data_IF_461387208157
#
_entry.id   IF_461387208157
#
_cell.length_a   1.000
_cell.length_b   1.000
_cell.length_c   1.000
_cell.angle_alpha   90.00
_cell.angle_beta   90.00
_cell.angle_gamma   90.00
#
_symmetry.space_group_name_H-M   'P 1'
#
loop_
_entity.id
_entity.type
_entity.pdbx_description
1 polymer ?
#
# COMPACT_ATOMS: atom_id res chain seq x y z
N UNK A 1 21.79 9.72 9.20
CA UNK A 1 22.63 9.40 8.01
C UNK A 1 22.26 9.20 6.99
N UNK A 2 20.91 8.96 6.47
CA UNK A 2 20.45 8.99 4.96
C UNK A 2 20.90 10.30 3.86
N UNK A 3 20.50 11.19 4.65
CA UNK A 3 20.59 12.95 3.90
C UNK A 3 22.76 12.98 3.53
N UNK A 4 23.25 12.54 4.46
CA UNK A 4 24.71 12.65 4.88
C UNK A 4 25.20 11.84 3.66
N UNK A 5 24.48 10.28 3.64
CA UNK A 5 25.08 9.52 2.87
C UNK A 5 25.09 10.05 1.32
N UNK A 6 23.62 10.89 0.76
CA UNK A 6 23.16 11.33 -0.13
C UNK A 6 24.24 12.22 -1.09
N UNK A 7 25.02 12.83 -0.17
CA UNK A 7 25.79 13.63 -0.18
C UNK A 7 27.28 13.54 -0.64
N UNK A 8 27.56 11.86 -0.24
CA UNK A 8 28.82 11.69 -0.47
C UNK A 8 29.16 10.98 -2.31
N UNK A 9 30.44 10.75 -2.54
CA UNK A 9 30.68 10.96 -4.47
C UNK A 9 29.69 8.98 -4.09
N UNK A 10 29.30 8.38 -5.28
CA UNK A 10 29.02 6.75 -5.46
C UNK A 10 30.16 5.96 -4.85
N UNK A 11 31.13 6.18 -5.02
CA UNK A 11 32.43 4.71 -4.60
C UNK A 11 31.73 4.66 -2.95
N UNK A 12 31.38 5.58 -2.23
CA UNK A 12 31.58 5.78 -0.80
C UNK A 12 30.01 5.69 -0.27
N UNK A 13 29.22 5.98 -1.17
CA UNK A 13 27.92 5.66 -0.53
C UNK A 13 27.64 4.57 -0.28
N UNK A 14 27.88 3.38 -0.62
CA UNK A 14 27.72 2.20 -1.03
C UNK A 14 28.58 1.63 0.62
N UNK A 15 29.75 2.06 0.66
CA UNK A 15 29.90 1.92 2.18
C UNK A 15 29.47 2.19 3.35
N UNK A 16 28.74 3.47 3.47
CA UNK A 16 28.08 3.91 4.43
C UNK A 16 26.57 2.87 4.89
N UNK A 17 26.82 2.24 5.53
CA UNK A 17 25.70 1.32 6.36
C UNK A 17 24.72 2.30 6.88
N UNK A 18 23.51 2.22 7.10
CA UNK A 18 22.40 2.58 7.63
C UNK A 18 22.87 2.32 9.54
N UNK A 19 22.77 3.39 10.18
CA UNK A 19 22.84 3.21 11.79
C UNK A 19 21.70 2.75 12.63
N UNK A 20 21.35 1.37 12.73
CA UNK A 20 20.23 1.11 13.42
C UNK A 20 20.29 1.70 14.59
N UNK A 21 18.85 1.58 15.00
CA UNK A 21 18.98 2.47 16.83
C UNK A 21 18.21 1.04 17.88
N UNK A 22 18.40 0.82 18.94
CA UNK A 22 18.19 0.18 19.66
C UNK A 22 17.38 0.90 20.75
N UNK A 23 16.53 0.90 20.79
CA UNK A 23 15.48 1.57 21.99
C UNK A 23 15.50 0.63 23.31
N UNK A 24 15.88 1.11 24.63
CA UNK A 24 15.59 0.55 26.20
C UNK A 24 14.55 1.75 26.56
N UNK A 25 13.52 1.07 26.89
CA UNK A 25 12.33 1.64 28.16
C UNK A 25 11.55 0.66 28.50
N UNK A 26 10.72 1.33 29.47
CA UNK A 26 9.58 0.53 29.99
C UNK A 26 8.36 1.03 28.34
N UNK A 27 7.16 0.06 28.55
CA UNK A 27 6.01 0.02 27.54
C UNK A 27 5.35 1.33 28.09
N UNK A 28 4.44 1.66 27.27
CA UNK A 28 4.52 2.81 27.08
C UNK A 28 4.80 4.43 27.04
N UNK A 29 6.28 3.96 27.37
CA UNK A 29 7.22 5.25 26.88
C UNK A 29 7.35 5.75 25.58
N UNK A 30 6.81 5.79 24.69
CA UNK A 30 6.72 6.48 23.53
C UNK A 30 7.51 6.29 22.19
N UNK A 31 8.35 4.70 22.51
CA UNK A 31 9.43 4.26 21.40
C UNK A 31 8.55 3.87 20.04
N UNK A 32 7.34 3.55 19.78
CA UNK A 32 6.27 3.22 18.78
C UNK A 32 6.38 4.42 18.09
N UNK A 33 5.85 5.50 19.04
CA UNK A 33 5.31 6.77 18.58
C UNK A 33 6.57 7.59 18.00
N UNK A 34 7.28 7.82 19.02
CA UNK A 34 9.17 8.49 18.51
C UNK A 34 9.14 7.90 16.61
N UNK A 35 9.21 6.26 16.46
CA UNK A 35 9.50 5.88 15.06
C UNK A 35 8.18 6.06 14.21
N UNK A 36 7.26 6.23 14.27
CA UNK A 36 5.88 6.62 13.96
C UNK A 36 6.24 7.92 13.13
N UNK A 37 6.86 9.07 14.07
CA UNK A 37 6.37 10.50 13.68
C UNK A 37 7.59 10.51 12.88
N UNK A 38 9.08 10.12 13.08
CA UNK A 38 10.11 10.05 12.31
C UNK A 38 9.95 9.82 11.06
N UNK A 39 9.17 8.49 10.73
CA UNK A 39 8.99 7.84 9.55
C UNK A 39 7.76 9.16 9.20
N UNK A 40 6.84 9.51 9.38
CA UNK A 40 6.05 10.79 8.94
C UNK A 40 6.78 11.97 8.44
N UNK A 41 7.42 12.15 9.44
CA UNK A 41 8.49 13.65 9.10
C UNK A 41 9.36 13.28 8.00
N UNK A 42 9.66 12.29 7.61
CA UNK A 42 10.91 12.03 6.82
C UNK A 42 10.13 11.45 5.23
N UNK A 43 9.09 11.25 5.57
CA UNK A 43 7.80 10.86 4.37
C UNK A 43 8.09 9.60 4.00
N UNK A 44 9.04 8.79 4.98
CA UNK A 44 9.03 7.46 4.20
C UNK A 44 8.35 6.38 4.83
N UNK A 45 8.12 5.42 3.75
CA UNK A 45 7.59 3.92 4.25
C UNK A 45 7.87 3.14 5.33
N UNK A 46 6.88 2.98 6.18
CA UNK A 46 7.06 2.82 7.66
C UNK A 46 6.34 1.70 8.07
N UNK A 47 6.96 0.28 8.90
CA UNK A 47 6.19 -1.14 9.16
C UNK A 47 6.63 -1.25 10.74
N UNK A 48 5.23 -1.63 11.17
CA UNK A 48 5.98 -1.94 12.57
C UNK A 48 5.61 -3.32 12.83
N UNK A 49 7.01 -4.65 13.41
CA UNK A 49 6.42 -5.98 13.08
C UNK A 49 6.87 -6.17 14.56
N UNK A 50 5.81 -7.25 15.35
CA UNK A 50 6.54 -8.13 16.50
C UNK A 50 7.14 -9.04 16.56
N UNK A 51 8.73 -8.94 17.03
CA UNK A 51 9.59 -9.69 16.58
C UNK A 51 9.28 -11.65 17.38
N UNK A 52 8.16 -11.28 18.36
CA UNK A 52 7.87 -12.63 18.88
C UNK A 52 6.52 -14.11 18.23
N UNK A 53 6.09 -12.92 16.49
CA UNK A 53 5.43 -13.20 15.73
C UNK A 53 6.21 -14.56 15.11
N UNK A 54 7.82 -14.86 14.37
CA UNK A 54 8.64 -15.02 14.56
C UNK A 54 8.87 -16.59 15.01
N UNK A 55 8.68 -16.53 16.66
CA UNK A 55 8.98 -17.94 17.26
C UNK A 55 8.26 -18.55 17.72
N UNK A 56 6.60 -18.34 17.23
CA UNK A 56 5.33 -19.24 17.35
C UNK A 56 5.67 -20.73 16.59
N UNK A 57 6.31 -22.20 17.27
CA UNK A 57 6.38 -22.86 16.63
C UNK A 57 4.64 -23.26 16.37
N UNK A 58 4.16 -23.22 14.54
CA UNK A 58 2.92 -23.85 14.34
C UNK A 58 2.82 -22.50 12.88
N UNK A 59 3.44 -21.76 12.28
CA UNK A 59 3.12 -21.28 11.23
C UNK A 59 4.04 -21.20 10.06
N UNK A 60 3.75 -22.19 9.13
CA UNK A 60 4.26 -22.64 7.78
C UNK A 60 3.86 -21.23 7.09
N UNK A 61 4.79 -20.23 7.05
CA UNK A 61 4.50 -19.32 6.02
C UNK A 61 4.48 -17.71 6.29
N UNK A 62 5.34 -17.52 7.60
CA UNK A 62 5.65 -16.03 8.25
C UNK A 62 7.00 -16.01 7.70
N UNK A 63 7.97 -15.85 6.57
CA UNK A 63 9.06 -15.56 6.60
C UNK A 63 9.57 -14.35 6.95
N UNK A 64 10.68 -14.42 7.41
CA UNK A 64 11.01 -12.96 7.95
C UNK A 64 11.51 -11.57 7.08
N UNK A 65 11.26 -12.36 4.98
CA UNK A 65 11.53 -11.21 4.70
C UNK A 65 10.28 -10.39 4.13
N UNK A 66 8.81 -10.93 4.75
CA UNK A 66 7.80 -10.78 5.00
C UNK A 66 7.62 -9.46 5.48
N UNK A 67 8.78 -9.19 6.19
CA UNK A 67 8.73 -7.47 6.42
C UNK A 67 8.91 -6.71 5.38
N UNK A 68 10.37 -6.99 4.96
CA UNK A 68 10.00 -6.24 3.61
C UNK A 68 9.46 -6.46 2.34
N UNK A 69 8.57 -7.30 1.97
CA UNK A 69 7.17 -6.80 1.07
C UNK A 69 6.31 -6.07 1.74
N UNK A 70 6.16 -6.32 3.13
CA UNK A 70 5.07 -5.37 3.82
C UNK A 70 5.30 -4.01 3.56
N UNK A 71 6.92 -3.83 3.54
CA UNK A 71 7.50 -2.31 3.55
C UNK A 71 7.56 -1.53 2.07
N UNK A 72 7.62 -2.68 1.10
CA UNK A 72 7.32 -2.41 -0.51
C UNK A 72 5.84 -2.32 -0.74
N UNK A 73 4.99 -2.88 0.30
CA UNK A 73 3.49 -2.38 -0.30
C UNK A 73 3.06 -1.04 0.42
N UNK A 74 3.95 -0.08 1.55
CA UNK A 74 3.46 0.59 2.29
C UNK A 74 4.17 1.94 1.18
N UNK A 75 5.30 1.44 0.60
CA UNK A 75 5.52 2.61 -0.09
C UNK A 75 5.20 2.50 -1.18
N UNK A 76 4.32 2.02 -1.83
CA UNK A 76 3.70 2.22 -3.29
C UNK A 76 2.71 2.59 -2.65
N UNK A 77 1.72 2.41 -1.21
CA UNK A 77 0.51 3.22 -0.52
C UNK A 77 1.02 4.26 -0.77
N UNK A 78 1.64 5.47 -0.10
CA UNK A 78 2.86 6.31 0.43
C UNK A 78 2.83 7.02 -1.36
N UNK A 79 3.22 6.07 -2.58
CA UNK A 79 3.51 6.79 -3.83
C UNK A 79 2.30 6.87 -4.55
N UNK A 80 1.63 5.93 -4.72
CA UNK A 80 0.26 6.44 -5.18
C UNK A 80 -0.37 7.57 -4.30
N UNK A 81 -0.14 7.68 -3.25
CA UNK A 81 -1.30 9.21 -2.47
C UNK A 81 -0.86 9.92 -2.93
N UNK A 82 1.10 10.17 -3.14
CA UNK A 82 1.40 11.89 -3.48
C UNK A 82 0.60 11.43 -5.31
N UNK A 83 0.92 10.95 -5.85
CA UNK A 83 0.44 11.02 -7.06
C UNK A 83 -0.71 11.33 -7.32
N UNK A 84 -1.62 10.33 -6.56
CA UNK A 84 -3.23 10.81 -6.50
C UNK A 84 -3.32 12.31 -6.06
N UNK A 85 -2.58 12.99 -5.46
CA UNK A 85 -2.82 14.38 -5.14
C UNK A 85 -2.05 15.81 -6.27
N UNK A 86 -0.72 14.71 -6.82
CA UNK A 86 -0.42 16.08 -7.71
C UNK A 86 -1.37 15.51 -8.84
N UNK A 87 -2.67 14.89 -9.58
CA UNK A 87 -3.28 14.80 -10.66
C UNK A 87 -4.80 15.41 -10.02
N UNK A 88 -5.30 15.45 -8.83
CA UNK A 88 -6.39 15.56 -8.03
C UNK A 88 -7.21 16.62 -8.82
N UNK A 89 -6.97 17.31 -9.36
CA UNK A 89 -7.47 18.93 -9.96
C UNK A 89 -8.27 18.34 -11.29
N UNK A 90 -7.08 17.61 -11.82
CA UNK A 90 -7.72 17.12 -13.56
C UNK A 90 -8.48 15.58 -13.11
N UNK A 91 -8.25 14.82 -12.23
CA UNK A 91 -9.41 13.89 -11.78
C UNK A 91 -11.16 14.37 -11.51
N UNK A 92 -10.83 15.42 -10.75
CA UNK A 92 -11.96 16.00 -10.00
C UNK A 92 -12.86 16.86 -11.01
N UNK A 93 -11.98 17.02 -12.31
CA UNK A 93 -12.70 17.58 -13.28
C UNK A 93 -13.68 16.50 -14.09
N UNK A 94 -12.46 15.52 -14.12
CA UNK A 94 -12.91 14.69 -15.26
C UNK A 94 -14.40 13.39 -14.39
N UNK A 95 -14.10 13.34 -13.31
CA UNK A 95 -15.21 12.84 -12.36
C UNK A 95 -16.18 13.85 -12.24
N UNK A 96 -16.51 14.99 -12.43
CA UNK A 96 -17.64 15.88 -12.37
C UNK A 96 -18.15 15.72 -14.13
N UNK A 97 -17.30 15.89 -14.57
CA UNK A 97 -18.14 15.18 -15.72
C UNK A 97 -19.01 13.65 -16.47
N UNK A 98 -18.13 13.06 -15.78
CA UNK A 98 -18.76 11.80 -15.62
C UNK A 98 -20.41 11.51 -14.70
N UNK A 99 -20.40 12.38 -13.57
CA UNK A 99 -21.11 12.41 -12.58
C UNK A 99 -22.35 13.46 -12.85
N UNK A 100 -22.45 14.36 -13.85
CA UNK A 100 -22.91 15.18 -14.38
C UNK A 100 -23.49 14.36 -15.96
N UNK A 101 -22.85 13.80 -16.61
CA UNK A 101 -23.61 12.89 -17.50
C UNK A 101 -24.42 11.43 -16.78
N UNK A 102 -24.54 11.42 -15.30
CA UNK A 102 -25.11 10.09 -15.07
C UNK A 102 -26.40 11.05 -14.48
N UNK A 103 -26.44 12.38 -14.42
CA UNK A 103 -27.53 13.66 -13.70
C UNK A 103 -28.54 14.04 -14.54
N UNK A 104 -27.77 14.16 -15.21
CA UNK A 104 -28.54 15.01 -16.89
C UNK A 104 -28.74 14.08 -17.71
N UNK A 105 -27.60 13.09 -18.26
CA UNK A 105 -27.71 12.75 -19.48
C UNK A 105 -26.86 13.09 -20.56
N UNK A 106 -25.59 12.29 -21.11
CA UNK A 106 -25.05 13.11 -22.02
C UNK A 106 -25.07 13.60 -23.23
N UNK A 107 -25.90 13.57 -23.77
CA UNK A 107 -27.05 14.50 -24.92
C UNK A 107 -27.81 15.55 -24.21
N UNK A 108 -27.48 15.88 -22.66
CA UNK A 108 -28.00 17.38 -21.58
C UNK A 108 -27.50 18.72 -22.38
N UNK A 109 -28.32 19.66 -22.48
CA UNK A 109 -27.64 21.41 -22.89
C UNK A 109 -27.03 21.72 -22.04
N UNK A 110 -25.74 22.96 -22.59
CA UNK A 110 -24.83 23.16 -21.95
C UNK A 110 -25.14 23.90 -20.46
N UNK A 111 -26.14 24.80 -20.94
CA UNK A 111 -27.53 25.74 -19.73
C UNK A 111 -27.92 24.49 -18.19
N UNK A 112 -28.08 23.14 -18.93
CA UNK A 112 -28.46 22.34 -17.97
C UNK A 112 -27.30 21.98 -16.80
N UNK A 113 -26.02 21.28 -17.60
CA UNK A 113 -24.87 21.19 -17.13
C UNK A 113 -24.61 22.05 -16.28
N UNK A 114 -24.13 23.54 -16.70
CA UNK A 114 -23.70 24.37 -16.05
C UNK A 114 -24.73 24.86 -14.40
N UNK A 115 -25.86 24.37 -14.33
CA UNK A 115 -27.07 24.74 -13.50
C UNK A 115 -26.76 23.69 -12.59
N UNK A 116 -26.47 22.40 -13.12
CA UNK A 116 -26.49 21.24 -12.69
C UNK A 116 -25.06 20.85 -11.57
N UNK A 117 -23.88 21.29 -12.44
CA UNK A 117 -22.80 21.76 -11.57
C UNK A 117 -22.40 22.79 -10.42
N UNK A 118 -23.12 23.56 -10.66
CA UNK A 118 -23.61 24.72 -9.37
C UNK A 118 -24.11 24.44 -8.60
N UNK A 119 -25.22 23.46 -8.73
CA UNK A 119 -26.04 22.84 -7.80
C UNK A 119 -25.11 21.74 -6.97
N UNK A 120 -24.23 21.22 -7.70
CA UNK A 120 -23.74 20.22 -6.74
C UNK A 120 -22.22 21.20 -5.93
N UNK A 121 -22.33 21.73 -6.39
CA UNK A 121 -20.63 22.79 -5.78
C UNK A 121 -21.90 22.95 -4.41
N UNK A 122 -22.95 23.33 -4.68
CA UNK A 122 -23.74 24.21 -3.82
C UNK A 122 -23.85 22.96 -2.58
N UNK A 123 -23.65 21.70 -2.23
CA UNK A 123 -24.11 20.65 -1.91
C UNK A 123 -25.49 20.26 -2.08
N UNK A 124 -26.26 21.25 -2.94
CA UNK A 124 -27.66 20.70 -2.71
C UNK A 124 -28.10 18.81 -3.45
N UNK A 125 -27.05 18.35 -4.29
CA UNK A 125 -27.27 17.03 -4.63
C UNK A 125 -26.91 15.78 -3.68
N UNK A 126 -26.33 15.90 -2.42
CA UNK A 126 -25.53 15.41 -2.13
C UNK A 126 -26.42 13.95 -1.67
N UNK A 127 -27.75 13.97 -1.11
CA UNK A 127 -28.71 12.77 -1.12
C UNK A 127 -29.20 12.49 -2.19
N UNK A 128 -29.07 12.87 -3.42
CA UNK A 128 -29.84 12.57 -5.05
C UNK A 128 -29.09 10.88 -4.90
N UNK A 129 -30.07 10.10 -5.39
CA UNK A 129 -29.46 8.62 -5.74
C UNK A 129 -29.23 8.75 -7.48
N UNK A 130 -28.05 8.34 -7.63
CA UNK A 130 -27.71 7.85 -9.15
C UNK A 130 -26.96 6.94 -9.50
N UNK A 131 -27.43 6.13 -10.74
CA UNK A 131 -26.95 4.96 -11.00
C UNK A 131 -25.41 5.29 -12.11
N UNK A 132 -24.49 4.63 -11.75
CA UNK A 132 -23.21 5.07 -12.47
C UNK A 132 -22.61 3.47 -12.72
N UNK A 133 -21.97 3.49 -13.83
CA UNK A 133 -20.69 2.18 -14.01
C UNK A 133 -19.76 2.60 -13.42
N UNK A 134 -19.01 1.97 -12.51
CA UNK A 134 -17.63 1.81 -11.66
C UNK A 134 -17.18 1.24 -11.87
N UNK A 135 -15.74 0.86 -11.59
CA UNK A 135 -15.01 -0.38 -12.16
C UNK A 135 -15.44 -1.49 -10.68
N UNK A 136 -15.43 -2.50 -11.00
CA UNK A 136 -15.57 -3.85 -9.98
C UNK A 136 -14.10 -4.14 -9.56
N UNK A 137 -14.11 -3.99 -8.04
CA UNK A 137 -12.81 -4.34 -7.32
C UNK A 137 -12.91 -6.38 -7.89
N UNK A 138 -12.04 -7.00 -8.16
CA UNK A 138 -11.58 -8.66 -8.12
C UNK A 138 -12.91 -9.10 -6.72
N UNK A 139 -13.79 -9.59 -7.52
CA UNK A 139 -14.29 -9.86 -6.11
C UNK A 139 -13.27 -11.99 -6.35
N UNK A 140 -12.62 -11.56 -5.27
CA UNK A 140 -12.05 -12.87 -4.39
C UNK A 140 -12.98 -14.05 -4.36
N UNK A 141 -13.02 -15.02 -5.52
CA UNK A 141 -13.85 -16.24 -5.21
C UNK A 141 -13.82 -16.59 -3.58
N UNK A 142 -15.13 -17.03 -3.48
CA UNK A 142 -15.82 -17.71 -2.09
C UNK A 142 -14.83 -19.13 -2.29
N UNK A 143 -13.65 -19.14 -1.25
CA UNK A 143 -13.23 -20.60 -1.20
C UNK A 143 -14.21 -21.90 -1.05
N UNK A 144 -14.99 -22.57 -1.70
CA UNK A 144 -15.89 -23.38 -1.30
C UNK A 144 -14.54 -24.90 -0.85
N UNK A 145 -15.14 -25.46 0.56
CA UNK A 145 -13.91 -26.43 0.98
C UNK A 145 -14.28 -27.40 0.18
N UNK A 146 -13.40 -28.13 -0.28
CA UNK A 146 -12.98 -29.10 -0.94
C UNK A 146 -12.68 -28.92 -2.69
N UNK A 147 -12.99 -28.12 -2.95
CA UNK A 147 -12.52 -27.54 -4.68
C UNK A 147 -10.94 -27.38 -5.31
N UNK A 148 -10.09 -28.08 -5.82
CA UNK A 148 -8.92 -28.33 -5.99
C UNK A 148 -8.58 -26.75 -6.50
N UNK A 149 -7.17 -26.25 -6.41
CA UNK A 149 -7.06 -24.87 -6.15
C UNK A 149 -6.34 -24.18 -7.54
N UNK A 150 -6.58 -25.47 -8.35
CA UNK A 150 -6.03 -24.81 -9.68
C UNK A 150 -7.06 -24.70 -10.79
N UNK A 151 -7.94 -24.38 -10.60
CA UNK A 151 -8.81 -23.55 -11.24
C UNK A 151 -9.19 -22.09 -11.29
N UNK A 152 -8.48 -21.72 -9.67
CA UNK A 152 -8.64 -20.16 -9.59
C UNK A 152 -7.18 -19.15 -10.94
N UNK A 153 -6.13 -20.12 -11.23
CA UNK A 153 -5.55 -19.06 -12.23
C UNK A 153 -5.81 -19.10 -13.59
N UNK A 154 -6.87 -20.67 -13.62
CA UNK A 154 -7.33 -20.66 -15.11
C UNK A 154 -8.29 -19.83 -15.92
N UNK A 155 -9.36 -19.15 -14.34
CA UNK A 155 -10.52 -18.21 -14.68
C UNK A 155 -10.14 -16.73 -14.45
N UNK A 156 -8.68 -16.61 -14.13
CA UNK A 156 -8.31 -14.93 -14.34
C UNK A 156 -7.49 -14.95 -15.50
N UNK A 157 -6.77 -15.90 -15.64
CA UNK A 157 -5.89 -16.03 -16.98
C UNK A 157 -6.79 -15.90 -18.03
N UNK A 158 -8.27 -16.76 -18.27
CA UNK A 158 -8.80 -16.63 -19.41
C UNK A 158 -9.74 -15.38 -19.39
N UNK A 159 -10.23 -14.90 -17.82
CA UNK A 159 -10.77 -13.52 -17.58
C UNK A 159 -9.65 -12.48 -18.79
N UNK A 160 -8.41 -11.96 -18.89
CA UNK A 160 -8.03 -11.06 -19.56
C UNK A 160 -7.62 -11.55 -20.40
N UNK A 161 -7.83 -13.25 -21.08
CA UNK A 161 -7.79 -13.69 -22.42
C UNK A 161 -8.46 -13.36 -23.79
N UNK A 162 -9.75 -13.52 -22.54
CA UNK A 162 -11.25 -13.15 -23.47
C UNK A 162 -11.74 -11.70 -23.30
N UNK A 163 -11.18 -10.56 -23.45
CA UNK A 163 -10.77 -9.27 -23.53
C UNK A 163 -11.93 -9.16 -21.95
N UNK A 164 -11.66 -9.32 -21.28
CA UNK A 164 -12.19 -8.66 -19.70
C UNK A 164 -11.66 -7.63 -19.23
N UNK A 165 -11.73 -6.58 -19.72
CA UNK A 165 -11.07 -5.34 -19.14
C UNK A 165 -12.04 -5.25 -17.96
N UNK A 166 -11.45 -4.16 -17.00
CA UNK A 166 -12.23 -4.35 -15.83
C UNK A 166 -13.99 -4.28 -15.91
N UNK A 167 -14.54 -5.13 -15.27
CA UNK A 167 -15.99 -5.10 -15.29
C UNK A 167 -16.96 -3.73 -15.09
N UNK A 168 -17.64 -2.75 -15.48
CA UNK A 168 -17.72 -2.11 -15.07
C UNK A 168 -19.55 -2.44 -14.72
N UNK A 169 -19.66 -2.18 -13.29
CA UNK A 169 -20.69 -2.80 -12.51
C UNK A 169 -21.51 -1.85 -12.40
N UNK A 170 -23.02 -1.24 -13.13
CA UNK A 170 -24.02 -0.10 -12.63
C UNK A 170 -24.17 -0.55 -11.40
N UNK A 171 -23.89 0.79 -10.59
CA UNK A 171 -24.49 0.67 -8.86
C UNK A 171 -25.43 1.97 -8.91
N UNK A 172 -26.34 1.76 -7.98
CA UNK A 172 -27.30 2.69 -7.39
C UNK A 172 -26.81 3.26 -6.04
N UNK A 173 -26.19 4.56 -5.68
CA UNK A 173 -25.36 5.10 -4.90
C UNK A 173 -25.73 6.61 -5.15
N UNK A 174 -25.53 7.12 -3.66
CA UNK A 174 -25.52 8.60 -3.31
C UNK A 174 -24.79 9.77 -4.60
N UNK A 175 -24.82 10.58 -4.71
CA UNK A 175 -24.19 11.39 -5.29
C UNK A 175 -22.44 11.92 -4.20
N UNK A 176 -22.81 12.30 -3.39
CA UNK A 176 -21.87 12.13 -2.49
C UNK A 176 -20.97 10.76 -2.56
N UNK A 177 -21.27 9.55 -2.17
CA UNK A 177 -20.75 8.12 -2.25
C UNK A 177 -19.88 8.06 -3.49
N UNK A 178 -20.44 8.49 -4.93
CA UNK A 178 -20.08 8.30 -5.88
C UNK A 178 -19.31 9.67 -6.44
N UNK A 179 -19.75 10.17 -5.92
CA UNK A 179 -18.01 11.47 -6.31
C UNK A 179 -16.82 11.03 -5.65
N UNK A 180 -16.78 10.42 -4.37
CA UNK A 180 -15.72 9.89 -3.95
C UNK A 180 -14.91 8.74 -4.85
N UNK A 181 -15.92 7.64 -4.92
CA UNK A 181 -15.02 7.26 -5.70
C UNK A 181 -15.09 6.83 -7.54
N UNK A 182 -15.71 8.32 -7.72
CA UNK A 182 -15.50 8.95 -9.42
C UNK A 182 -13.68 9.33 -9.24
N UNK A 183 -13.65 10.28 -8.75
CA UNK A 183 -12.39 10.84 -8.05
C UNK A 183 -11.22 10.14 -8.19
N UNK A 184 -11.13 8.94 -7.10
CA UNK A 184 -10.49 7.34 -6.53
C UNK A 184 -9.91 7.17 -8.36
N UNK A 185 -11.28 6.64 -9.13
CA UNK A 185 -11.35 5.69 -9.87
C UNK A 185 -10.21 7.17 -11.57
N UNK A 186 -10.59 8.59 -11.15
CA UNK A 186 -10.39 9.32 -12.20
C UNK A 186 -8.87 9.45 -12.28
N UNK A 187 -8.76 9.14 -10.57
CA UNK A 187 -6.85 9.58 -10.30
C UNK A 187 -6.24 8.23 -10.62
N UNK A 188 -6.46 7.52 -10.58
CA UNK A 188 -6.05 6.14 -10.33
C UNK A 188 -5.78 5.53 -11.80
N UNK A 189 -6.91 6.37 -13.21
CA UNK A 189 -6.56 5.77 -14.80
C UNK A 189 -5.05 6.96 -15.53
N UNK A 190 -4.79 7.69 -14.24
CA UNK A 190 -3.71 8.66 -14.82
C UNK A 190 -2.33 8.07 -13.83
N UNK A 191 -2.60 7.18 -13.62
CA UNK A 191 -1.30 6.66 -12.93
C UNK A 191 -0.78 5.68 -13.63
N UNK A 192 1.04 5.82 -14.17
CA UNK A 192 1.41 4.65 -14.70
C UNK A 192 1.80 3.68 -13.52
N UNK A 193 1.32 2.60 -13.16
CA UNK A 193 1.90 1.61 -12.45
C UNK A 193 2.76 1.22 -12.43
N UNK A 194 3.89 1.09 -13.75
CA UNK A 194 4.96 1.30 -13.62
C UNK A 194 6.08 1.39 -12.98
N UNK A 195 6.26 3.29 -13.43
CA UNK A 195 6.92 3.64 -12.84
C UNK A 195 6.47 3.94 -11.01
N UNK A 196 5.04 3.82 -10.76
CA UNK A 196 4.54 3.86 -9.59
C UNK A 196 5.35 2.90 -8.67
N UNK A 197 5.47 1.73 -9.21
CA UNK A 197 5.83 0.31 -8.70
C UNK A 197 7.60 0.82 -8.31
N UNK A 198 7.77 0.80 -9.59
CA UNK A 198 9.72 1.34 -9.68
C UNK A 198 10.21 2.52 -8.68
N UNK A 199 9.32 3.49 -8.44
CA UNK A 199 9.55 4.38 -7.58
C UNK A 199 9.33 4.21 -6.13
N UNK A 200 8.70 3.52 -5.82
CA UNK A 200 8.24 3.29 -4.59
C UNK A 200 9.58 1.87 -4.05
N UNK A 201 9.65 0.74 -4.84
CA UNK A 201 10.30 0.15 -4.57
C UNK A 201 11.93 0.77 -4.66
N UNK A 202 12.04 2.05 -5.10
CA UNK A 202 13.65 2.82 -4.55
C UNK A 202 13.45 3.66 -3.51
N UNK A 203 12.46 3.78 -3.16
CA UNK A 203 12.15 4.88 -2.04
C UNK A 203 11.97 3.53 -0.40
N UNK A 204 11.39 2.12 -0.55
CA UNK A 204 11.64 1.24 0.29
C UNK A 204 13.25 1.16 0.66
N UNK A 205 13.95 1.18 -0.66
CA UNK A 205 15.21 0.61 -0.12
C UNK A 205 16.18 2.01 0.08
N UNK A 206 15.92 3.34 -0.51
CA UNK A 206 16.90 3.98 0.03
C UNK A 206 16.02 4.71 1.23
N UNK A 207 14.82 4.92 2.12
CA UNK A 207 14.38 5.45 2.45
C UNK A 207 13.55 4.81 3.75
N UNK A 208 12.92 3.64 3.60
CA UNK A 208 11.95 2.73 4.08
C UNK A 208 12.70 2.22 5.72
N UNK A 209 11.48 2.23 6.29
CA UNK A 209 11.92 2.28 8.13
C UNK A 209 11.01 0.82 8.74
N UNK A 210 12.06 0.24 9.64
CA UNK A 210 11.00 -1.51 9.97
C UNK A 210 11.35 -1.03 11.68
N UNK A 211 10.26 -0.62 12.41
CA UNK A 211 10.41 -1.05 13.94
C UNK A 211 10.40 -2.07 13.92
N UNK A 212 11.28 -2.60 14.62
CA UNK A 212 10.85 -4.34 15.06
C UNK A 212 10.34 -4.05 16.74
N UNK A 213 9.43 -4.17 17.28
CA UNK A 213 8.70 -4.36 18.44
C UNK A 213 9.22 -5.83 19.25
N UNK A 214 9.11 -5.15 20.73
CA UNK A 214 9.72 -6.92 21.48
C UNK A 214 10.78 -7.70 21.21
N UNK A 215 11.93 -6.98 21.07
CA UNK A 215 12.90 -7.67 20.04
C UNK A 215 13.70 -8.32 21.51
N UNK A 216 13.48 -8.16 22.53
CA UNK A 216 13.88 -8.56 24.12
C UNK A 216 13.17 -9.81 24.21
N UNK A 217 12.48 -10.08 23.53
CA UNK A 217 11.65 -11.43 23.58
C UNK A 217 12.28 -12.18 23.01
N UNK A 218 12.86 -12.27 22.08
CA UNK A 218 14.06 -13.16 21.57
C UNK A 218 14.86 -13.03 21.72
N UNK A 219 15.34 -12.51 22.89
CA UNK A 219 17.02 -12.90 23.59
C UNK A 219 16.87 -14.14 23.76
N UNK A 220 18.06 -14.92 23.65
CA UNK A 220 18.06 -15.82 24.55
C UNK A 220 18.82 -15.82 26.29
N UNK A 221 17.93 -15.80 27.12
CA UNK A 221 18.70 -15.92 28.58
C UNK A 221 19.14 -17.53 28.61
N UNK A 222 20.47 -17.62 29.44
CA UNK A 222 20.91 -18.50 29.96
C UNK A 222 20.62 -19.78 30.08
N UNK A 223 18.85 -20.30 30.53
CA UNK A 223 18.19 -21.00 31.23
C UNK A 223 17.90 -22.04 30.07
N UNK A 224 18.75 -23.03 29.94
CA UNK A 224 18.23 -23.78 28.95
C UNK A 224 17.26 -24.56 29.00
N UNK A 225 16.31 -24.48 28.11
CA UNK A 225 15.18 -24.93 27.64
C UNK A 225 14.10 -24.39 26.52
N UNK A 226 14.39 -23.56 25.88
CA UNK A 226 13.73 -23.30 24.72
C UNK A 226 14.57 -22.06 23.70
N UNK A 227 15.67 -21.97 23.56
CA UNK A 227 16.29 -21.37 22.80
C UNK A 227 16.85 -21.37 21.87
N UNK A 228 16.52 -22.66 21.12
CA UNK A 228 16.63 -22.70 19.27
C UNK A 228 16.19 -21.87 18.83
N UNK A 229 14.40 -21.96 19.01
CA UNK A 229 13.50 -21.34 18.34
C UNK A 229 13.76 -19.69 18.56
N UNK A 230 14.19 -19.11 19.15
CA UNK A 230 14.20 -17.99 19.50
C UNK A 230 15.36 -17.56 18.89
N UNK A 231 16.85 -18.20 19.14
CA UNK A 231 18.17 -17.71 18.11
C UNK A 231 17.83 -18.27 17.05
N UNK A 232 16.78 -19.13 16.19
CA UNK A 232 16.86 -19.30 14.79
C UNK A 232 16.18 -17.77 14.36
N UNK A 233 15.42 -17.15 15.22
CA UNK A 233 14.86 -15.89 14.97
C UNK A 233 16.00 -14.99 14.30
N UNK A 234 16.53 -14.58 15.50
CA UNK A 234 17.61 -13.46 15.04
C UNK A 234 18.54 -13.86 13.66
N UNK A 235 18.76 -15.07 13.79
CA UNK A 235 19.49 -15.74 12.95
C UNK A 235 18.92 -15.22 11.13
N UNK A 236 17.62 -15.59 11.23
CA UNK A 236 16.56 -15.41 9.88
C UNK A 236 16.51 -13.97 9.91
N UNK A 237 16.34 -12.97 10.73
CA UNK A 237 16.49 -11.26 10.87
C UNK A 237 17.97 -10.76 10.65
N UNK A 238 19.24 -11.47 10.57
CA UNK A 238 20.06 -11.01 10.07
C UNK A 238 20.50 -10.36 8.70
N UNK A 239 20.13 -11.43 7.65
CA UNK A 239 20.39 -10.96 6.35
C UNK A 239 19.66 -9.41 6.09
N UNK A 240 18.70 -9.58 6.73
CA UNK A 240 17.60 -8.12 6.32
C UNK A 240 18.82 -6.79 6.67
N UNK A 241 19.04 -7.02 8.08
CA UNK A 241 20.30 -6.34 8.77
C UNK A 241 21.67 -5.62 8.35
N UNK A 242 21.69 -6.95 7.83
CA UNK A 242 23.11 -6.59 7.07
C UNK A 242 23.40 -6.98 5.30
N UNK A 243 21.79 -6.90 4.85
CA UNK A 243 21.76 -6.62 3.37
C UNK A 243 21.58 -7.52 2.28
N UNK A 244 20.02 -7.74 2.34
CA UNK A 244 20.18 -9.05 1.31
C UNK A 244 18.92 -8.39 0.04
N UNK A 245 18.87 -9.27 -0.58
CA UNK A 245 17.80 -8.96 -1.62
C UNK A 245 16.75 -10.07 -1.71
N UNK A 246 15.46 -9.51 -1.02
CA UNK A 246 13.97 -9.83 -1.26
C UNK A 246 13.07 -9.63 -2.48
N UNK A 247 12.60 -10.75 -2.76
CA UNK A 247 11.95 -10.80 -4.14
C UNK A 247 10.32 -10.42 -3.49
N UNK A 248 9.94 -9.24 -4.31
CA UNK A 248 8.55 -9.04 -3.71
C UNK A 248 7.62 -9.12 -5.34
N UNK A 249 6.55 -9.08 -5.58
CA UNK A 249 5.44 -9.06 -6.78
C UNK A 249 5.82 -7.91 -7.03
N UNK A 250 6.38 -6.85 -7.32
CA UNK A 250 7.03 -5.51 -7.60
C UNK A 250 8.31 -5.66 -8.39
N UNK A 251 9.04 -6.50 -8.15
CA UNK A 251 10.87 -7.04 -8.61
C UNK A 251 11.57 -7.09 -7.03
N UNK A 252 12.54 -7.61 -7.26
CA UNK A 252 13.45 -7.44 -6.39
C UNK A 252 13.93 -6.25 -5.76
N UNK A 253 14.14 -6.10 -4.12
CA UNK A 253 14.22 -4.99 -3.13
C UNK A 253 15.45 -5.64 -2.71
#
# INVERSE_FOLDING_TARGET
NRWRRQRLGADLRDEVTPKNILMIGPTGCGKTEISRRLAKLADAPFVKVEATKFTEVGYVGRDVEQIARDLVEEAIRLEKERRRAAVKDKAEEAALNRLLDALVGKDSSQATREAFRQRFRDGHLDQTEIEIELEQAPSMPFELPGGAPQMINLSEMMGKAFGGGQQLKRRKLTVQAAWEKLVEEEADKRLDQDDVNRTALADAEANGIVFLDEIDKIAVSDVRGGSVSREGVQRDLLPLIEGTTVATKYGPM
#
